data_IF_382055552509
#
_entry.id   IF_382055552509
#
_cell.length_a   1.000
_cell.length_b   1.000
_cell.length_c   1.000
_cell.angle_alpha   90.00
_cell.angle_beta   90.00
_cell.angle_gamma   90.00
#
_symmetry.space_group_name_H-M   'P 1'
#
loop_
_entity.id
_entity.type
_entity.pdbx_description
1 polymer ?
#
# COMPACT_ATOMS: atom_id res chain seq x y z
N UNK A 1 29.29 19.32 10.22
CA UNK A 1 28.41 20.56 9.68
C UNK A 1 27.00 20.22 8.83
N UNK A 2 25.90 20.74 9.41
CA UNK A 2 24.66 20.81 9.19
C UNK A 2 24.46 22.17 8.27
N UNK A 3 23.71 22.02 6.74
CA UNK A 3 23.79 22.62 5.76
C UNK A 3 23.13 24.03 6.82
N UNK A 4 22.35 23.65 8.19
CA UNK A 4 22.19 24.93 8.90
C UNK A 4 22.76 25.56 9.99
N UNK A 5 24.01 24.61 10.31
CA UNK A 5 25.38 25.24 10.94
C UNK A 5 26.12 26.27 9.93
N UNK A 6 26.21 26.24 8.50
CA UNK A 6 26.61 26.72 7.40
C UNK A 6 25.84 28.09 7.48
N UNK A 7 24.48 28.16 7.14
CA UNK A 7 24.07 28.99 6.77
C UNK A 7 23.41 30.48 8.29
N UNK A 8 23.44 29.41 8.67
CA UNK A 8 23.68 30.67 10.17
C UNK A 8 25.24 31.03 10.33
N UNK A 9 26.82 30.61 10.41
CA UNK A 9 27.50 31.33 10.39
C UNK A 9 27.62 32.22 9.09
N UNK A 10 27.07 31.85 8.03
CA UNK A 10 27.68 33.17 6.98
C UNK A 10 26.40 34.41 7.30
N UNK A 11 25.20 33.81 8.18
CA UNK A 11 23.98 35.26 8.49
C UNK A 11 24.82 36.11 9.77
N UNK A 12 25.68 35.38 10.17
CA UNK A 12 25.82 36.08 11.59
C UNK A 12 27.30 36.90 10.69
N UNK A 13 27.95 36.43 9.90
CA UNK A 13 29.39 36.90 9.38
C UNK A 13 28.89 38.05 8.63
N UNK A 14 27.47 38.20 7.83
CA UNK A 14 27.03 39.26 7.18
C UNK A 14 26.18 40.12 7.68
N UNK A 15 25.77 39.88 9.16
CA UNK A 15 25.30 40.37 10.28
C UNK A 15 26.04 42.01 11.13
N UNK A 16 26.99 41.08 11.43
CA UNK A 16 28.14 41.56 11.71
C UNK A 16 29.04 42.43 11.03
N UNK A 17 29.14 42.18 9.17
CA UNK A 17 29.52 43.32 8.56
C UNK A 17 28.89 44.65 8.65
N UNK A 18 27.36 45.02 8.47
CA UNK A 18 26.06 45.31 8.58
C UNK A 18 26.32 46.08 9.59
N UNK A 19 26.24 45.48 10.63
CA UNK A 19 26.46 46.10 12.15
C UNK A 19 27.31 47.40 12.48
N UNK A 20 28.73 47.00 11.98
CA UNK A 20 29.50 47.67 11.46
C UNK A 20 29.53 48.88 10.99
N UNK A 21 28.83 48.77 9.73
CA UNK A 21 28.71 50.11 9.07
C UNK A 21 27.57 50.92 9.53
N UNK A 22 26.31 50.10 10.38
CA UNK A 22 25.64 51.47 11.05
C UNK A 22 26.14 51.50 12.06
N UNK A 23 27.31 51.26 13.05
CA UNK A 23 27.51 52.20 13.83
C UNK A 23 28.86 53.01 13.79
N UNK A 24 29.40 53.07 12.34
CA UNK A 24 30.14 54.09 11.65
C UNK A 24 28.63 55.56 11.03
N UNK A 25 27.46 55.19 11.37
CA UNK A 25 26.71 56.18 10.72
C UNK A 25 26.62 55.88 9.06
N UNK A 26 26.99 54.90 8.37
CA UNK A 26 27.25 54.69 7.25
C UNK A 26 26.32 54.44 6.37
N UNK A 27 24.96 53.37 7.22
CA UNK A 27 24.17 52.97 6.97
C UNK A 27 22.85 53.02 8.10
N UNK A 28 21.47 53.20 7.96
CA UNK A 28 20.48 53.15 8.81
C UNK A 28 19.87 52.01 8.95
N UNK A 29 19.08 51.86 10.27
CA UNK A 29 19.12 50.31 10.88
C UNK A 29 18.11 49.49 9.44
N UNK A 30 16.77 50.47 8.67
CA UNK A 30 16.27 50.14 7.58
C UNK A 30 17.15 49.46 6.35
N UNK A 31 17.76 50.10 6.38
CA UNK A 31 19.42 49.67 4.65
C UNK A 31 19.67 48.58 5.58
N UNK A 32 20.43 48.44 6.52
CA UNK A 32 20.89 47.10 7.20
C UNK A 32 20.20 46.22 6.78
N UNK A 33 18.89 45.91 7.67
CA UNK A 33 17.59 45.40 7.44
C UNK A 33 17.44 44.72 6.12
N UNK A 34 17.37 46.03 5.51
CA UNK A 34 16.92 45.61 3.65
C UNK A 34 18.11 45.09 3.38
N UNK A 35 19.45 45.31 3.34
CA UNK A 35 20.94 44.50 3.19
C UNK A 35 21.30 43.03 3.23
N UNK A 36 20.14 42.87 4.57
CA UNK A 36 20.49 41.46 5.49
C UNK A 36 19.80 40.46 4.71
N UNK A 37 18.16 41.35 4.21
CA UNK A 37 17.65 40.53 3.81
C UNK A 37 16.11 40.32 4.86
N UNK A 38 16.10 41.12 5.87
CA UNK A 38 15.20 41.05 7.09
C UNK A 38 14.39 42.69 7.10
N UNK A 39 13.48 42.40 8.19
CA UNK A 39 12.34 43.58 8.82
C UNK A 39 13.66 44.61 9.44
N UNK A 40 13.57 46.07 9.41
CA UNK A 40 14.20 46.72 10.27
C UNK A 40 14.02 46.30 11.34
N UNK A 41 12.42 46.22 12.51
CA UNK A 41 12.24 45.64 13.71
C UNK A 41 13.44 44.40 14.18
N UNK A 42 13.44 43.37 12.98
CA UNK A 42 14.38 42.10 12.97
C UNK A 42 15.57 42.48 13.34
N UNK A 43 16.27 43.34 12.87
CA UNK A 43 17.37 43.94 12.64
C UNK A 43 18.14 44.56 13.51
N UNK A 44 16.87 45.49 14.29
CA UNK A 44 17.10 46.03 15.67
C UNK A 44 17.27 45.17 16.84
N UNK A 45 15.95 44.02 16.72
CA UNK A 45 16.11 43.59 17.81
C UNK A 45 17.59 42.26 17.99
N UNK A 46 18.27 41.87 16.91
CA UNK A 46 19.47 41.39 16.56
C UNK A 46 20.69 42.19 17.17
N UNK A 47 20.24 43.62 16.79
CA UNK A 47 21.49 44.28 17.25
C UNK A 47 21.85 44.60 19.00
N UNK A 48 20.14 44.71 19.03
CA UNK A 48 20.24 44.60 20.50
C UNK A 48 20.91 43.52 21.63
N UNK A 49 20.72 42.47 20.63
CA UNK A 49 21.03 41.29 21.24
C UNK A 49 22.54 40.92 20.88
N UNK A 50 23.12 41.44 19.77
CA UNK A 50 24.63 40.99 20.04
C UNK A 50 25.05 42.20 20.79
N UNK A 51 24.75 42.90 21.08
CA UNK A 51 25.47 44.43 22.03
C UNK A 51 25.09 43.76 23.77
N UNK A 52 24.43 42.56 23.80
CA UNK A 52 24.60 42.50 24.85
C UNK A 52 24.98 40.99 25.19
N UNK A 53 24.76 39.99 24.07
CA UNK A 53 25.53 38.24 24.28
C UNK A 53 26.59 38.57 23.21
N UNK A 54 27.18 39.44 22.61
CA UNK A 54 28.26 39.63 21.48
C UNK A 54 27.49 38.12 20.14
N UNK A 55 28.47 37.53 19.41
CA UNK A 55 27.84 36.64 18.34
C UNK A 55 27.18 35.48 18.76
N UNK A 56 27.55 35.03 20.52
CA UNK A 56 26.18 33.69 20.55
C UNK A 56 24.32 34.51 20.66
N UNK A 57 24.44 36.19 20.77
CA UNK A 57 23.54 36.56 20.75
C UNK A 57 22.63 36.03 19.51
N UNK A 58 23.01 36.26 18.19
CA UNK A 58 22.69 36.27 17.27
C UNK A 58 22.49 34.50 16.72
N UNK A 59 22.89 33.69 17.67
CA UNK A 59 22.21 31.91 17.78
C UNK A 59 21.30 31.96 17.51
N UNK A 60 20.60 30.89 16.53
CA UNK A 60 19.29 30.25 16.44
C UNK A 60 18.92 29.03 17.43
N UNK A 61 18.95 29.57 18.72
CA UNK A 61 18.45 28.83 19.93
C UNK A 61 17.64 27.61 19.55
N UNK A 62 16.85 27.25 18.38
CA UNK A 62 15.91 26.01 18.28
C UNK A 62 17.03 25.48 17.69
N UNK A 63 18.53 25.63 17.35
CA UNK A 63 19.09 24.89 16.25
C UNK A 63 19.82 23.85 17.61
N UNK A 64 19.35 22.28 17.24
CA UNK A 64 20.22 21.55 18.45
C UNK A 64 19.49 21.06 19.73
N UNK A 65 18.26 22.03 19.86
CA UNK A 65 16.60 21.61 20.75
C UNK A 65 16.29 20.26 20.51
N UNK A 66 16.03 19.64 21.11
CA UNK A 66 14.74 18.17 20.44
C UNK A 66 13.44 18.70 20.59
N UNK A 67 12.77 18.64 19.37
CA UNK A 67 11.64 18.54 19.42
C UNK A 67 10.89 18.22 20.90
N UNK A 68 9.86 18.79 21.46
CA UNK A 68 8.80 18.28 22.37
C UNK A 68 7.90 17.37 21.59
N UNK A 69 8.24 17.06 20.48
CA UNK A 69 7.24 16.10 19.42
C UNK A 69 8.05 15.31 19.17
N UNK A 70 9.58 14.87 19.70
CA UNK A 70 10.36 13.88 19.37
C UNK A 70 9.68 12.64 20.30
N UNK A 71 9.70 11.76 19.47
CA UNK A 71 9.52 10.57 20.01
C UNK A 71 10.43 10.06 20.83
N UNK A 72 10.21 9.16 22.13
CA UNK A 72 11.04 8.54 22.89
C UNK A 72 11.69 7.62 22.44
N UNK A 73 13.51 7.39 22.50
CA UNK A 73 14.18 6.13 21.90
C UNK A 73 13.88 4.90 21.96
N UNK A 74 13.49 4.84 23.56
CA UNK A 74 12.74 3.53 23.91
C UNK A 74 11.63 2.94 22.93
N UNK A 75 10.65 4.05 22.94
CA UNK A 75 9.62 3.27 21.78
C UNK A 75 9.83 3.08 20.62
N UNK A 76 10.82 4.09 20.13
CA UNK A 76 11.38 3.70 18.34
C UNK A 76 12.41 1.96 18.49
N UNK A 77 13.20 2.00 19.44
CA UNK A 77 14.36 1.03 19.73
C UNK A 77 12.98 -0.25 19.96
N UNK A 78 12.13 -0.19 20.58
CA UNK A 78 11.02 -1.51 20.76
C UNK A 78 10.18 -2.08 19.64
N UNK A 79 9.79 -0.79 18.76
CA UNK A 79 9.17 -0.82 16.96
C UNK A 79 10.11 -2.02 16.29
N UNK A 80 11.18 -1.25 16.73
CA UNK A 80 12.35 -1.93 15.87
C UNK A 80 12.94 -3.29 16.04
N UNK A 81 13.04 -3.54 17.40
CA UNK A 81 13.25 -4.89 17.70
C UNK A 81 11.91 -5.74 17.41
N UNK A 82 11.19 -5.30 17.63
CA UNK A 82 9.63 -6.47 17.37
C UNK A 82 9.51 -6.56 15.86
N UNK A 83 9.62 -4.96 14.78
CA UNK A 83 9.76 -5.88 13.51
C UNK A 83 11.05 -7.15 13.22
N UNK A 84 12.23 -6.45 14.07
CA UNK A 84 13.95 -7.57 13.43
C UNK A 84 13.18 -8.73 13.57
N UNK A 85 12.54 -9.08 15.18
CA UNK A 85 12.57 -10.37 15.70
C UNK A 85 11.11 -11.26 14.89
N UNK A 86 10.16 -10.44 14.80
CA UNK A 86 8.94 -11.34 14.75
C UNK A 86 8.25 -11.01 12.88
N UNK A 87 8.65 -9.52 12.71
CA UNK A 87 7.92 -8.72 11.23
C UNK A 87 9.40 -8.73 10.54
N UNK A 88 10.29 -9.72 10.03
CA UNK A 88 10.91 -9.56 9.28
C UNK A 88 10.33 -10.00 8.22
N UNK A 89 11.03 -8.92 6.80
CA UNK A 89 10.49 -9.40 5.49
C UNK A 89 8.88 -8.99 5.34
N UNK A 90 8.43 -8.14 6.45
CA UNK A 90 6.71 -8.06 6.45
C UNK A 90 6.55 -6.42 5.26
N UNK A 91 5.81 -6.18 4.91
CA UNK A 91 6.02 -4.71 4.12
C UNK A 91 5.54 -3.61 5.61
N UNK A 92 6.52 -2.70 5.41
CA UNK A 92 5.74 -1.59 6.81
C UNK A 92 4.60 -1.32 6.43
N UNK A 93 3.38 -1.45 5.92
CA UNK A 93 2.16 -1.18 5.79
C UNK A 93 1.05 -2.20 6.61
N UNK A 94 1.90 -3.26 6.45
CA UNK A 94 1.44 -4.51 6.99
C UNK A 94 1.57 -5.19 8.41
N UNK A 95 3.32 -4.62 8.52
CA UNK A 95 3.71 -4.38 10.10
C UNK A 95 2.86 -3.35 10.85
N UNK A 96 2.43 -1.93 10.27
CA UNK A 96 2.37 -0.89 11.01
C UNK A 96 0.57 -1.23 11.35
N UNK A 97 -0.23 -1.67 10.77
CA UNK A 97 -1.40 -2.48 11.05
C UNK A 97 -1.46 -3.36 12.24
N UNK A 98 -0.38 -4.31 12.06
CA UNK A 98 0.20 -5.44 13.00
C UNK A 98 0.60 -4.71 14.88
N UNK A 99 1.93 -3.64 13.85
CA UNK A 99 1.58 -2.91 15.59
C UNK A 99 0.78 -1.78 16.03
N UNK A 100 0.07 -1.54 15.24
CA UNK A 100 -1.62 -0.95 16.03
C UNK A 100 -2.49 -1.61 17.16
N UNK A 101 -2.94 -2.95 16.03
CA UNK A 101 -3.60 -3.85 16.63
C UNK A 101 -3.30 -4.79 17.50
N UNK A 102 -1.72 -4.86 17.58
CA UNK A 102 -2.13 -5.74 18.63
C UNK A 102 -0.52 -5.47 19.69
N UNK A 103 0.17 -4.33 19.22
CA UNK A 103 1.27 -4.45 20.03
C UNK A 103 1.06 -2.55 20.85
N UNK A 104 -0.43 -2.24 20.77
CA UNK A 104 -0.32 -0.74 21.41
C UNK A 104 0.42 0.39 20.53
N UNK A 105 0.63 0.30 19.18
CA UNK A 105 1.33 1.27 18.40
C UNK A 105 0.60 2.79 18.47
N UNK A 106 1.03 4.07 18.38
CA UNK A 106 -0.41 4.87 18.46
C UNK A 106 0.32 5.82 16.97
N UNK A 107 1.93 5.53 16.91
CA UNK A 107 2.42 6.65 15.69
C UNK A 107 1.99 6.27 14.27
N UNK A 108 1.68 7.32 14.14
CA UNK A 108 1.73 7.10 11.88
C UNK A 108 2.21 6.39 10.94
N UNK A 109 2.07 5.76 10.29
CA UNK A 109 2.10 5.44 9.62
C UNK A 109 3.69 5.73 8.53
N UNK A 110 3.54 7.22 8.70
CA UNK A 110 5.01 7.68 7.72
C UNK A 110 6.15 7.82 9.08
N UNK A 111 6.39 7.82 10.42
CA UNK A 111 6.31 7.84 11.58
C UNK A 111 7.27 6.14 11.31
N UNK A 112 6.39 5.11 11.38
CA UNK A 112 7.25 4.08 11.49
C UNK A 112 7.65 3.71 10.46
N UNK A 113 7.52 3.95 8.85
CA UNK A 113 8.40 3.92 7.25
C UNK A 113 9.66 4.76 7.71
N UNK A 114 9.76 5.69 8.28
CA UNK A 114 10.94 6.35 8.22
C UNK A 114 11.75 6.04 9.56
N UNK A 115 11.37 5.31 10.45
CA UNK A 115 12.18 4.84 11.50
C UNK A 115 12.71 3.46 10.82
N UNK A 116 12.12 2.78 10.17
CA UNK A 116 12.65 1.33 9.90
C UNK A 116 13.07 1.52 8.70
N UNK A 117 13.18 2.41 8.23
CA UNK A 117 14.37 2.54 7.06
C UNK A 117 15.40 3.47 7.47
N UNK A 118 15.54 4.24 8.37
CA UNK A 118 16.87 4.77 8.92
C UNK A 118 17.56 3.82 10.01
N UNK A 119 16.43 3.05 10.02
CA UNK A 119 17.28 1.45 10.91
C UNK A 119 17.84 0.42 9.87
N UNK A 120 18.17 0.63 8.76
CA UNK A 120 18.28 -0.12 7.55
C UNK A 120 16.85 -0.96 6.86
N UNK A 121 16.36 -1.69 8.13
CA UNK A 121 15.39 -2.92 7.76
C UNK A 121 14.61 -2.80 6.10
N UNK A 122 14.25 -1.46 5.91
CA UNK A 122 13.77 -1.74 4.57
C UNK A 122 14.32 -0.30 3.61
N UNK A 123 14.47 -0.49 2.30
CA UNK A 123 14.64 0.49 1.44
C UNK A 123 13.69 1.13 1.19
N UNK A 124 13.78 2.21 0.05
CA UNK A 124 13.00 3.49 0.00
C UNK A 124 12.53 2.41 -1.57
N UNK A 125 11.08 2.87 -1.50
CA UNK A 125 11.27 2.46 -2.96
C UNK A 125 11.70 3.09 -4.49
N UNK A 126 12.27 3.15 -4.89
CA UNK A 126 12.47 4.07 -6.60
C UNK A 126 10.67 4.62 -7.03
N UNK A 127 10.92 5.61 -7.31
CA UNK A 127 10.25 6.67 -8.16
C UNK A 127 9.46 6.03 -9.24
N UNK A 128 8.00 5.82 -8.97
CA UNK A 128 7.36 5.06 -9.90
C UNK A 128 7.47 6.27 -11.41
N UNK A 129 7.30 5.59 -13.12
CA UNK A 129 7.30 6.17 -14.35
C UNK A 129 5.86 6.99 -14.28
N UNK A 130 5.42 7.16 -15.13
CA UNK A 130 3.79 7.79 -15.34
C UNK A 130 2.84 6.41 -15.14
N UNK A 131 1.78 6.68 -14.79
CA UNK A 131 0.54 6.11 -14.75
C UNK A 131 0.42 5.72 -15.87
N UNK A 132 -0.06 4.06 -15.66
CA UNK A 132 -1.15 3.31 -17.16
C UNK A 132 -2.30 3.90 -16.47
N UNK A 133 -2.94 3.94 -17.99
CA UNK A 133 -4.20 4.03 -18.41
C UNK A 133 -4.95 2.93 -17.33
N UNK A 134 -5.95 3.62 -16.77
CA UNK A 134 -7.20 2.07 -15.86
C UNK A 134 -7.97 2.17 -16.30
N UNK A 135 -7.89 1.18 -16.58
CA UNK A 135 -9.83 0.38 -16.85
C UNK A 135 -10.92 1.03 -16.56
N UNK A 136 -12.31 1.66 -16.60
CA UNK A 136 -12.91 1.94 -15.74
C UNK A 136 -13.46 0.58 -15.02
N UNK A 137 -14.10 0.88 -13.42
CA UNK A 137 -14.87 0.05 -12.69
C UNK A 137 -16.12 -0.57 -13.37
N UNK A 138 -16.42 -2.00 -13.21
CA UNK A 138 -18.13 -1.49 -13.22
C UNK A 138 -18.94 -0.85 -12.19
N UNK A 139 -20.21 -0.54 -12.87
CA UNK A 139 -20.79 0.44 -11.62
C UNK A 139 -21.38 -0.24 -10.39
N UNK A 140 -21.85 -1.43 -10.48
CA UNK A 140 -22.65 -2.10 -10.34
C UNK A 140 -22.43 -3.41 -9.47
N UNK A 141 -22.10 -3.69 -8.31
CA UNK A 141 -21.51 -5.09 -8.08
C UNK A 141 -22.60 -6.50 -8.59
N UNK A 142 -21.59 -7.45 -9.03
CA UNK A 142 -22.40 -8.70 -10.26
C UNK A 142 -22.80 -8.12 -11.14
N UNK A 143 -22.04 -7.05 -11.66
CA UNK A 143 -21.97 -6.67 -13.19
C UNK A 143 -20.82 -7.78 -13.80
N UNK A 144 -19.89 -7.78 -13.40
CA UNK A 144 -18.89 -8.85 -13.55
C UNK A 144 -17.85 -8.90 -12.70
N UNK A 145 -17.61 -10.12 -12.46
CA UNK A 145 -16.96 -11.17 -11.90
C UNK A 145 -15.58 -11.17 -12.43
N UNK A 146 -14.29 -11.80 -11.82
CA UNK A 146 -12.74 -12.15 -11.85
C UNK A 146 -12.85 -13.11 -11.53
N UNK A 147 -12.37 -14.05 -11.92
CA UNK A 147 -11.84 -15.56 -11.38
C UNK A 147 -10.23 -15.90 -12.12
N UNK A 148 -9.45 -16.20 -11.23
CA UNK A 148 -8.27 -16.40 -11.49
C UNK A 148 -7.56 -17.42 -10.45
N UNK A 149 -6.59 -18.07 -10.25
CA UNK A 149 -5.98 -19.03 -9.68
C UNK A 149 -4.45 -18.59 -9.84
N UNK A 150 -3.99 -18.92 -8.26
CA UNK A 150 -2.50 -18.32 -8.24
C UNK A 150 -1.33 -19.47 -7.71
N UNK A 151 -0.41 -20.07 -8.39
CA UNK A 151 0.56 -20.76 -7.42
C UNK A 151 1.59 -19.91 -6.79
N UNK A 152 1.66 -20.21 -5.73
CA UNK A 152 2.76 -20.21 -4.96
C UNK A 152 2.64 -20.77 -3.71
N UNK A 153 4.09 -20.23 -2.59
CA UNK A 153 4.76 -20.97 -1.76
C UNK A 153 3.82 -20.40 -0.83
N UNK A 154 2.64 -20.78 -0.57
CA UNK A 154 1.55 -20.09 0.40
C UNK A 154 1.97 -20.44 1.99
N UNK A 155 2.78 -21.41 2.00
CA UNK A 155 3.50 -22.36 3.21
C UNK A 155 4.82 -22.70 3.06
N UNK A 156 5.84 -22.86 3.64
CA UNK A 156 6.82 -23.04 3.43
C UNK A 156 7.10 -24.41 3.10
N UNK A 157 7.65 -24.89 2.16
CA UNK A 157 7.68 -26.24 1.05
C UNK A 157 6.42 -26.72 0.54
N UNK A 158 5.18 -25.67 0.60
CA UNK A 158 4.02 -26.40 -0.15
C UNK A 158 3.48 -25.44 -1.06
N UNK A 159 3.40 -25.93 -2.28
CA UNK A 159 3.07 -24.84 -3.08
C UNK A 159 1.14 -25.54 -3.62
N UNK A 160 0.74 -24.70 -3.79
CA UNK A 160 -0.93 -24.83 -3.75
C UNK A 160 -1.55 -23.43 -4.70
N UNK A 161 -2.27 -24.11 -5.34
CA UNK A 161 -3.08 -23.39 -5.84
C UNK A 161 -4.10 -22.14 -5.34
N UNK A 162 -4.40 -20.61 -5.05
CA UNK A 162 -5.18 -19.90 -4.28
C UNK A 162 -6.29 -19.47 -5.77
N UNK A 163 -7.05 -20.06 -5.75
CA UNK A 163 -8.56 -19.63 -6.51
C UNK A 163 -9.36 -18.71 -5.96
N UNK A 164 -9.00 -17.54 -6.07
CA UNK A 164 -10.17 -16.44 -6.21
C UNK A 164 -11.00 -15.97 -7.33
N UNK A 165 -12.34 -15.38 -6.33
CA UNK A 165 -13.51 -15.13 -7.20
C UNK A 165 -13.50 -13.49 -6.59
N UNK A 166 -13.61 -12.18 -7.27
CA UNK A 166 -13.60 -11.12 -6.61
C UNK A 166 -14.52 -10.07 -7.86
N UNK A 167 -15.35 -9.10 -7.39
CA UNK A 167 -15.90 -8.43 -8.40
C UNK A 167 -15.02 -6.86 -8.45
N UNK A 168 -15.38 -6.63 -10.00
CA UNK A 168 -15.15 -5.54 -10.95
C UNK A 168 -15.64 -4.43 -10.30
N UNK A 169 -16.68 -3.72 -9.81
CA UNK A 169 -16.85 -2.77 -9.64
C UNK A 169 -16.67 -2.72 -7.67
N UNK A 170 -16.21 -3.70 -6.89
CA UNK A 170 -16.04 -3.27 -5.49
C UNK A 170 -14.79 -3.68 -5.08
N UNK A 171 -13.64 -4.73 -6.25
CA UNK A 171 -12.63 -5.68 -5.47
C UNK A 171 -12.74 -6.96 -4.02
N UNK A 172 -13.99 -6.62 -3.78
CA UNK A 172 -14.49 -7.63 -3.08
C UNK A 172 -14.15 -9.23 -3.43
N UNK A 173 -13.86 -9.68 -2.58
CA UNK A 173 -13.44 -11.20 -2.73
C UNK A 173 -14.60 -12.17 -2.47
N UNK A 174 -15.44 -12.53 -3.43
CA UNK A 174 -16.57 -13.58 -2.32
C UNK A 174 -16.20 -14.94 -2.39
N UNK A 175 -15.19 -15.52 -3.10
CA UNK A 175 -14.93 -16.73 -2.79
C UNK A 175 -13.49 -16.60 -2.95
N UNK A 176 -12.50 -17.49 -2.56
CA UNK A 176 -11.04 -17.90 -1.74
C UNK A 176 -11.07 -19.08 -0.89
N UNK A 177 -10.30 -19.89 -1.86
CA UNK A 177 -10.21 -21.30 -1.07
C UNK A 177 -8.34 -21.65 -2.03
N UNK A 178 -7.78 -21.98 -1.10
CA UNK A 178 -6.59 -23.46 -1.40
C UNK A 178 -7.15 -24.66 -2.35
N UNK A 179 -6.45 -24.83 -3.72
CA UNK A 179 -5.86 -26.41 -3.58
C UNK A 179 -5.27 -27.15 -4.26
N UNK A 180 -4.67 -28.45 -4.19
CA UNK A 180 -3.26 -28.64 -4.85
C UNK A 180 -3.31 -28.45 -6.24
N UNK A 181 -4.08 -27.86 -7.15
CA UNK A 181 -4.10 -27.81 -8.61
C UNK A 181 -5.45 -27.18 -9.06
N UNK A 182 -5.33 -26.17 -9.82
CA UNK A 182 -6.32 -25.17 -10.23
C UNK A 182 -7.04 -26.10 -11.75
N UNK A 183 -8.47 -26.14 -11.77
CA UNK A 183 -9.08 -26.93 -12.82
C UNK A 183 -10.70 -26.33 -13.11
N UNK A 184 -10.95 -27.12 -13.86
CA UNK A 184 -12.70 -27.22 -13.86
C UNK A 184 -13.02 -27.37 -12.74
N UNK A 185 -13.04 -27.91 -11.79
CA UNK A 185 -13.37 -28.83 -10.39
C UNK A 185 -13.78 -27.69 -9.40
N UNK A 186 -12.44 -26.70 -9.23
CA UNK A 186 -12.13 -25.57 -8.79
C UNK A 186 -12.54 -24.59 -9.02
N UNK A 187 -12.78 -24.47 -10.53
CA UNK A 187 -13.09 -23.20 -11.11
C UNK A 187 -15.30 -23.16 -10.82
N UNK A 188 -15.71 -23.90 -11.13
CA UNK A 188 -16.98 -24.28 -10.78
C UNK A 188 -17.66 -24.68 -9.17
N UNK A 189 -16.33 -25.12 -8.06
CA UNK A 189 -16.87 -24.29 -7.05
C UNK A 189 -16.94 -22.94 -6.36
N UNK A 190 -15.84 -22.34 -7.01
CA UNK A 190 -15.60 -21.04 -6.88
C UNK A 190 -16.84 -20.15 -7.37
N UNK A 191 -17.01 -20.80 -8.46
CA UNK A 191 -18.39 -20.07 -8.94
C UNK A 191 -19.95 -20.20 -8.27
N UNK A 192 -19.98 -21.47 -7.57
CA UNK A 192 -21.36 -22.25 -6.91
C UNK A 192 -21.20 -21.49 -5.73
N UNK A 193 -20.17 -20.84 -4.80
CA UNK A 193 -19.93 -20.45 -3.59
C UNK A 193 -20.58 -19.37 -3.87
N UNK A 194 -20.07 -18.33 -5.13
CA UNK A 194 -20.72 -17.08 -5.20
C UNK A 194 -21.99 -17.03 -5.48
N UNK A 195 -22.80 -17.83 -6.39
CA UNK A 195 -24.30 -17.94 -6.55
C UNK A 195 -24.96 -18.52 -5.85
N UNK A 196 -24.54 -19.33 -4.47
CA UNK A 196 -25.09 -19.90 -3.25
C UNK A 196 -25.31 -18.65 -2.33
N UNK A 197 -24.39 -17.71 -2.08
CA UNK A 197 -23.93 -16.56 -1.40
C UNK A 197 -24.34 -15.19 -1.67
N UNK A 198 -24.33 -14.58 -3.30
CA UNK A 198 -24.84 -13.31 -3.55
C UNK A 198 -25.74 -13.42 -4.83
N UNK A 199 -25.77 -15.02 -5.27
CA UNK A 199 -27.00 -14.40 -6.81
C UNK A 199 -26.13 -14.95 -7.61
N UNK A 200 -27.02 -14.89 -9.18
CA UNK A 200 -26.56 -15.11 -9.97
C UNK A 200 -25.68 -13.47 -10.94
N UNK A 201 -24.94 -13.87 -11.32
CA UNK A 201 -24.08 -12.58 -11.93
C UNK A 201 -23.99 -12.78 -13.38
N UNK A 202 -23.92 -11.28 -14.24
CA UNK A 202 -24.04 -10.71 -15.21
C UNK A 202 -22.43 -11.61 -16.28
N UNK A 203 -21.84 -11.48 -15.78
CA UNK A 203 -20.62 -11.61 -16.59
C UNK A 203 -19.48 -12.04 -15.64
N UNK A 204 -18.48 -13.02 -16.23
CA UNK A 204 -17.15 -13.60 -15.79
C UNK A 204 -15.87 -13.35 -16.40
N UNK A 205 -15.27 -12.84 -16.26
CA UNK A 205 -14.06 -12.53 -16.75
C UNK A 205 -12.67 -13.33 -16.07
N UNK A 206 -12.23 -14.20 -16.93
CA UNK A 206 -11.02 -14.88 -16.93
C UNK A 206 -9.77 -14.63 -17.68
N UNK A 207 -8.58 -15.46 -17.66
CA UNK A 207 -7.54 -15.77 -18.79
C UNK A 207 -7.67 -17.02 -19.78
N UNK A 208 -6.97 -17.09 -20.24
CA UNK A 208 -7.16 -18.20 -21.66
C UNK A 208 -6.76 -19.35 -20.97
N UNK A 209 -6.94 -19.92 -19.02
CA UNK A 209 -6.81 -21.09 -19.28
C UNK A 209 -7.49 -22.24 -19.89
N UNK A 210 -6.92 -23.77 -19.70
CA UNK A 210 -7.77 -24.49 -21.28
C UNK A 210 -9.53 -25.03 -20.63
N UNK A 211 -9.55 -24.85 -18.93
CA UNK A 211 -10.21 -25.18 -18.24
C UNK A 211 -11.61 -23.89 -18.40
N UNK A 212 -11.35 -22.97 -18.96
CA UNK A 212 -12.13 -21.81 -18.99
C UNK A 212 -12.54 -22.05 -20.57
N UNK A 213 -11.15 -22.17 -21.43
CA UNK A 213 -10.96 -21.90 -23.39
C UNK A 213 -10.66 -23.12 -23.76
N UNK A 214 -11.04 -22.81 -24.86
CA UNK A 214 -10.23 -23.94 -25.87
C UNK A 214 -9.82 -23.05 -27.07
N UNK A 215 -8.48 -23.16 -27.21
CA UNK A 215 -7.48 -22.43 -27.86
C UNK A 215 -6.60 -23.50 -28.86
N UNK A 216 -6.59 -23.21 -29.86
CA UNK A 216 -6.01 -23.84 -30.80
C UNK A 216 -4.59 -23.97 -30.83
N UNK A 217 -3.87 -23.06 -30.32
CA UNK A 217 -2.14 -22.72 -29.69
C UNK A 217 -2.47 -22.05 -28.68
N UNK A 218 -1.39 -22.35 -27.70
CA UNK A 218 -1.01 -21.33 -26.72
C UNK A 218 -0.59 -19.92 -26.78
N UNK A 219 -2.00 -18.95 -25.88
CA UNK A 219 -1.70 -17.71 -26.09
C UNK A 219 -3.09 -17.72 -27.66
N UNK A 220 -3.28 -18.74 -27.83
CA UNK A 220 -3.91 -18.06 -29.39
C UNK A 220 -5.85 -17.52 -29.25
N UNK A 221 -6.49 -17.48 -30.12
CA UNK A 221 -8.00 -16.74 -30.38
C UNK A 221 -8.00 -17.59 -29.73
N UNK A 222 -9.51 -17.70 -28.65
CA UNK A 222 -10.56 -18.70 -28.32
C UNK A 222 -11.31 -19.31 -29.31
N UNK A 223 -11.72 -20.61 -29.43
CA UNK A 223 -12.88 -21.46 -30.01
C UNK A 223 -14.13 -20.92 -29.15
N UNK A 224 -14.73 -20.05 -29.73
CA UNK A 224 -16.28 -20.22 -29.53
C UNK A 224 -17.40 -20.82 -30.03
N UNK A 225 -16.82 -21.74 -30.34
CA UNK A 225 -17.78 -23.10 -31.28
C UNK A 225 -17.53 -24.35 -30.22
N UNK A 226 -16.66 -24.92 -29.72
CA UNK A 226 -16.30 -25.80 -28.48
C UNK A 226 -15.97 -25.02 -28.05
N UNK A 227 -17.10 -25.64 -26.45
CA UNK A 227 -16.87 -24.95 -25.10
C UNK A 227 -16.58 -25.78 -24.55
N UNK A 228 -15.63 -25.87 -23.39
CA UNK A 228 -15.10 -26.13 -21.87
C UNK A 228 -16.52 -26.45 -21.52
N UNK A 229 -16.64 -27.43 -20.30
CA UNK A 229 -17.38 -27.33 -19.26
C UNK A 229 -18.11 -26.42 -18.46
N UNK A 230 -16.79 -25.36 -18.13
CA UNK A 230 -17.07 -24.57 -17.26
C UNK A 230 -18.27 -23.39 -18.20
N UNK A 231 -17.60 -23.24 -19.63
CA UNK A 231 -18.54 -22.31 -20.51
C UNK A 231 -19.45 -22.57 -20.39
N UNK A 232 -19.92 -23.93 -21.07
CA UNK A 232 -21.45 -24.64 -20.94
C UNK A 232 -22.52 -24.27 -19.72
N UNK A 233 -21.43 -24.45 -18.52
CA UNK A 233 -22.46 -24.49 -17.68
C UNK A 233 -22.83 -22.73 -17.25
N UNK A 234 -21.75 -22.07 -17.38
CA UNK A 234 -22.47 -20.61 -17.64
C UNK A 234 -22.93 -19.84 -18.50
N UNK A 235 -23.30 -20.26 -19.70
CA UNK A 235 -24.01 -20.43 -20.92
C UNK A 235 -25.32 -20.54 -20.41
N UNK A 236 -25.56 -22.14 -19.84
CA UNK A 236 -27.20 -22.23 -19.11
C UNK A 236 -27.27 -21.30 -18.53
N UNK A 237 -26.76 -20.72 -17.36
CA UNK A 237 -27.01 -20.05 -16.86
C UNK A 237 -26.96 -18.19 -17.03
N UNK A 238 -27.09 -18.28 -18.44
CA UNK A 238 -27.06 -16.95 -18.99
C UNK A 238 -25.93 -16.25 -18.39
N UNK A 239 -24.89 -16.52 -18.07
CA UNK A 239 -23.62 -15.78 -17.46
C UNK A 239 -22.36 -15.43 -19.00
N UNK A 240 -22.27 -14.47 -19.30
CA UNK A 240 -21.40 -14.28 -20.55
C UNK A 240 -19.37 -14.58 -19.61
N UNK A 241 -18.98 -15.54 -20.20
CA UNK A 241 -17.64 -15.72 -20.00
C UNK A 241 -16.83 -14.66 -21.27
N UNK A 242 -15.81 -13.71 -20.51
CA UNK A 242 -15.20 -13.17 -21.34
C UNK A 242 -13.94 -12.85 -20.70
N UNK A 243 -12.88 -13.61 -22.15
CA UNK A 243 -11.25 -13.89 -22.31
C UNK A 243 -10.49 -12.69 -21.62
N UNK A 244 -9.57 -12.70 -21.14
CA UNK A 244 -8.40 -11.36 -21.00
C UNK A 244 -7.60 -11.77 -22.56
N UNK A 245 -7.51 -10.77 -23.17
CA UNK A 245 -6.27 -10.81 -24.17
C UNK A 245 -5.14 -9.61 -24.01
N UNK A 246 -5.01 -9.28 -23.09
CA UNK A 246 -3.99 -8.57 -22.32
C UNK A 246 -3.81 -8.26 -21.26
N UNK A 247 -2.71 -7.97 -20.29
CA UNK A 247 -1.95 -7.92 -19.20
C UNK A 247 -3.06 -7.25 -18.40
N UNK A 248 -3.09 -5.70 -18.88
CA UNK A 248 -3.34 -4.58 -18.68
C UNK A 248 -5.17 -4.98 -18.42
N UNK A 249 -5.60 -5.62 -19.25
CA UNK A 249 -7.33 -6.12 -18.93
C UNK A 249 -7.30 -6.62 -16.96
N UNK A 250 -6.29 -7.59 -16.82
CA UNK A 250 -6.05 -8.05 -15.53
C UNK A 250 -5.71 -7.93 -14.27
N UNK A 251 -5.24 -6.30 -14.61
CA UNK A 251 -4.85 -5.42 -13.81
C UNK A 251 -5.34 -5.47 -12.19
N UNK A 252 -6.56 -5.70 -11.85
CA UNK A 252 -7.38 -5.76 -10.51
C UNK A 252 -7.11 -7.09 -10.19
N UNK A 253 -7.14 -8.12 -10.55
CA UNK A 253 -6.88 -9.62 -9.91
C UNK A 253 -5.04 -9.85 -9.58
N UNK A 254 -4.36 -9.35 -10.74
CA UNK A 254 -2.78 -9.36 -10.52
C UNK A 254 -2.57 -8.31 -9.22
N UNK A 255 -3.51 -7.28 -9.11
CA UNK A 255 -3.38 -6.61 -7.67
C UNK A 255 -3.70 -6.94 -6.11
N UNK A 256 -4.95 -7.68 -6.66
CA UNK A 256 -5.48 -8.32 -5.47
C UNK A 256 -4.45 -9.72 -5.00
N UNK A 257 -4.05 -10.60 -6.26
CA UNK A 257 -3.23 -11.74 -5.75
C UNK A 257 -1.37 -11.03 -5.21
N UNK A 258 -1.35 -10.45 -5.51
CA UNK A 258 0.01 -9.68 -5.13
C UNK A 258 0.04 -8.99 -4.15
N UNK A 259 -1.23 -8.37 -3.13
CA UNK A 259 -1.38 -8.29 -2.13
C UNK A 259 -1.61 -9.96 -1.15
N UNK A 260 -2.37 -10.26 -1.61
CA UNK A 260 -2.62 -11.78 -1.03
C UNK A 260 -1.32 -12.77 -0.92
N UNK A 261 -0.14 -13.03 -2.09
CA UNK A 261 0.72 -13.16 -1.45
C UNK A 261 2.06 -12.58 -0.63
N UNK A 262 1.87 -11.35 -0.64
CA UNK A 262 2.56 -10.56 0.34
C UNK A 262 1.86 -10.57 1.74
N UNK A 263 0.70 -10.95 1.71
CA UNK A 263 0.01 -10.81 3.11
C UNK A 263 -0.35 -12.34 3.53
N UNK A 264 -0.90 -13.18 2.80
CA UNK A 264 -1.19 -14.31 3.24
C UNK A 264 -0.66 -15.96 3.96
N UNK A 265 0.59 -15.77 3.38
CA UNK A 265 1.74 -16.50 3.92
C UNK A 265 1.99 -15.90 5.02
N UNK A 266 2.56 -14.68 5.53
CA UNK A 266 2.86 -14.29 6.51
C UNK A 266 1.79 -14.47 8.12
N UNK A 267 0.52 -14.04 7.41
CA UNK A 267 -0.20 -14.35 8.11
C UNK A 267 -0.73 -16.21 8.65
N UNK A 268 -0.76 -16.55 7.72
CA UNK A 268 -0.93 -18.18 7.84
C UNK A 268 0.68 -18.82 9.04
N UNK A 269 1.62 -17.99 8.84
CA UNK A 269 3.16 -18.26 9.55
C UNK A 269 2.74 -17.95 10.95
N UNK A 270 2.34 -16.66 11.20
CA UNK A 270 1.77 -16.08 12.20
C UNK A 270 0.75 -16.72 13.39
N UNK A 271 -0.30 -17.26 12.72
CA UNK A 271 -1.07 -18.32 12.79
C UNK A 271 -0.70 -20.04 13.36
N UNK A 272 0.35 -20.49 13.35
CA UNK A 272 1.13 -21.79 13.12
C UNK A 272 0.27 -22.37 11.90
N UNK A 273 -0.32 -22.17 11.15
CA UNK A 273 -1.33 -22.89 10.31
C UNK A 273 -0.03 -23.82 8.97
N UNK A 274 -0.01 -25.51 8.75
CA UNK A 274 0.87 -25.42 7.99
C UNK A 274 0.04 -26.40 7.06
N UNK A 275 -1.15 -26.89 7.49
CA UNK A 275 -2.43 -27.80 6.60
C UNK A 275 -3.26 -26.69 5.58
N UNK A 276 -3.69 -27.46 4.82
CA UNK A 276 -4.77 -26.88 3.36
C UNK A 276 -5.83 -26.61 4.23
N UNK A 277 -6.18 -27.89 4.51
CA UNK A 277 -7.90 -27.70 5.55
C UNK A 277 -7.79 -26.37 6.53
N UNK A 278 -6.72 -26.50 7.61
CA UNK A 278 -7.03 -25.56 8.35
C UNK A 278 -6.47 -24.21 7.67
N UNK A 279 -5.22 -23.59 6.28
CA UNK A 279 -5.53 -22.33 5.67
C UNK A 279 -6.70 -22.09 5.10
N UNK A 280 -7.61 -23.04 5.11
CA UNK A 280 -8.55 -22.96 4.34
C UNK A 280 -10.13 -21.97 5.05
N UNK A 281 -10.04 -22.90 5.91
CA UNK A 281 -10.95 -22.65 7.44
C UNK A 281 -10.41 -21.05 7.90
N UNK A 282 -9.03 -20.31 8.05
CA UNK A 282 -8.77 -19.82 8.30
C UNK A 282 -8.88 -18.44 7.55
N UNK A 283 -8.55 -18.01 6.02
CA UNK A 283 -8.92 -17.87 5.06
C UNK A 283 -10.31 -17.24 4.74
N UNK A 284 -11.35 -18.45 4.81
CA UNK A 284 -12.82 -17.57 5.15
C UNK A 284 -13.12 -17.12 6.35
N UNK A 285 -12.70 -17.90 7.61
CA UNK A 285 -13.07 -17.20 9.26
C UNK A 285 -12.61 -15.57 9.45
N UNK A 286 -11.48 -15.59 8.97
CA UNK A 286 -10.53 -14.73 9.61
C UNK A 286 -10.25 -13.48 8.45
N UNK A 287 -9.39 -14.12 7.38
CA UNK A 287 -8.71 -13.31 6.46
C UNK A 287 -9.67 -12.68 5.80
N UNK A 288 -10.75 -12.80 4.99
CA UNK A 288 -10.96 -12.68 4.17
C UNK A 288 -11.97 -11.61 4.40
N UNK A 289 -12.56 -11.94 5.61
CA UNK A 289 -13.46 -10.67 5.96
C UNK A 289 -12.91 -9.68 6.46
N UNK A 290 -11.12 -9.76 7.12
CA UNK A 290 -10.48 -8.24 7.15
C UNK A 290 -9.90 -8.19 6.00
N UNK A 291 -9.21 -9.10 5.28
CA UNK A 291 -9.16 -8.41 3.59
C UNK A 291 -10.12 -7.54 2.95
N UNK A 292 -11.31 -7.60 2.95
CA UNK A 292 -12.61 -7.00 2.46
C UNK A 292 -12.81 -5.27 2.98
N UNK A 293 -12.65 -5.81 4.31
CA UNK A 293 -13.00 -4.65 5.25
C UNK A 293 -12.11 -3.47 4.66
N UNK A 294 -11.07 -3.51 4.35
CA UNK A 294 -9.49 -3.32 4.30
C UNK A 294 -9.22 -2.81 2.64
N UNK A 295 -9.56 -3.48 1.71
CA UNK A 295 -9.24 -3.13 0.31
C UNK A 295 -10.29 -3.02 -0.50
N UNK A 296 -12.17 -3.73 0.19
CA UNK A 296 -12.87 -3.20 -0.64
C UNK A 296 -12.90 -1.54 -1.10
N UNK A 297 -13.84 -1.37 -2.14
CA UNK A 297 -13.90 -0.06 -2.62
C UNK A 297 -15.21 0.47 -2.55
N UNK A 298 -15.85 1.25 -2.78
CA UNK A 298 -17.03 1.44 -2.64
C UNK A 298 -17.35 1.41 -4.11
N UNK A 299 -18.77 0.67 -4.44
CA UNK A 299 -19.56 0.71 -5.37
C UNK A 299 -19.67 2.01 -6.15
N UNK A 300 -19.44 2.40 -7.76
CA UNK A 300 -19.41 3.74 -8.24
C UNK A 300 -21.29 4.17 -8.66
N UNK A 301 -21.78 2.96 -8.67
CA UNK A 301 -24.24 3.54 -8.10
C UNK A 301 -24.17 2.67 -7.45
N UNK A 302 -25.39 2.74 -6.73
CA UNK A 302 -26.16 2.31 -5.26
C UNK A 302 -26.74 1.45 -6.06
N UNK A 303 -26.49 -0.44 -5.36
CA UNK A 303 -27.67 -1.21 -5.45
C UNK A 303 -26.86 -2.20 -5.76
N UNK A 304 -27.12 -3.42 -6.47
CA UNK A 304 -26.73 -4.76 -7.42
C UNK A 304 -27.06 -5.69 -8.31
N UNK A 305 -26.31 -5.82 -8.99
CA UNK A 305 -26.69 -6.58 -10.18
C UNK A 305 -26.93 -8.00 -10.19
N UNK A 306 -26.62 -8.96 -9.04
CA UNK A 306 -27.05 -10.38 -8.52
C UNK A 306 -28.44 -10.07 -8.70
N UNK A 307 -28.79 -11.11 -8.98
CA UNK A 307 -29.87 -11.93 -9.00
C UNK A 307 -30.32 -13.17 -8.24
N UNK A 308 -30.87 -12.85 -7.34
CA UNK A 308 -31.34 -14.01 -6.28
C UNK A 308 -31.36 -15.22 -6.72
#
# INVERSE_FOLDING_TARGET
MTRATVLQEVRQMRFEALYARRQQRILTMAEAGEMLGVTERTFRRWSGRYDTDGVEGLQDRRLGRPSGRAVPVDEALRMVTLYETRYTGWTVKHFHERWHTEHGGTRSYSWTKKTLQAAGHVTRAPRRGAHRKKRPRKPLPGMMLHQDGSTHEWIPGCQWDLIVTLDDATTEIYSAFFVEEEGTLSSLRGLREVIETQGLFSSLYTDRGSHYWLTEEAGGKVDKIRLTQVHRALQQLGVTLIPAYSPEARGRSERAFRTLQDRLPKELAVAGITEMAAANQYLIEQFLPQYNDRFMVRATEPGTAFIP
#
